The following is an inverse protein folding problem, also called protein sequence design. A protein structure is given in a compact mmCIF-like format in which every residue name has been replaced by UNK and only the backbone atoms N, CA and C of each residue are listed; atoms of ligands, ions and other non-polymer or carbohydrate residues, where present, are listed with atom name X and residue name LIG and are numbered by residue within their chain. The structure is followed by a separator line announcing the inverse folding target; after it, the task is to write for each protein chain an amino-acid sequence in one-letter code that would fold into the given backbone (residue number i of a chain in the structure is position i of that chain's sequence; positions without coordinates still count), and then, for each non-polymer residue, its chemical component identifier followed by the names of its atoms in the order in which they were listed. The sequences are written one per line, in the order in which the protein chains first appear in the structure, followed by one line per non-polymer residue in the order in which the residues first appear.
data_IF_667668149667
#
_entry.id   IF_667668149667
#
_cell.length_a   1.000
_cell.length_b   1.000
_cell.length_c   1.000
_cell.angle_alpha   90.00
_cell.angle_beta   90.00
_cell.angle_gamma   90.00
#
_symmetry.space_group_name_H-M   'P 1'
#
loop_
_entity.id
_entity.type
_entity.pdbx_description
1 polymer ?
#
# COMPACT_ATOMS: atom_id res chain seq x y z
N UNK A 1 -4.47 -33.83 -5.50
CA UNK A 1 -5.42 -33.09 -5.20
C UNK A 1 -5.89 -32.98 -3.11
N UNK A 2 -5.74 -32.20 -2.42
CA UNK A 2 -6.13 -32.41 -1.16
C UNK A 2 -7.63 -32.97 -1.14
N UNK A 3 -7.88 -34.12 -0.88
CA UNK A 3 -8.90 -34.67 -0.71
C UNK A 3 -10.20 -34.19 0.46
N UNK A 4 -9.44 -33.63 1.39
CA UNK A 4 -9.79 -32.81 2.40
C UNK A 4 -10.63 -31.60 2.03
N UNK A 5 -9.74 -30.93 1.17
CA UNK A 5 -10.43 -29.37 0.33
C UNK A 5 -11.32 -29.71 -0.37
N UNK A 6 -11.50 -30.79 -1.00
CA UNK A 6 -12.00 -30.93 -2.12
C UNK A 6 -13.50 -31.58 -1.49
N UNK A 7 -13.56 -32.64 -0.75
CA UNK A 7 -14.83 -32.57 0.00
C UNK A 7 -15.35 -31.24 1.54
N UNK A 8 -14.81 -30.44 1.42
CA UNK A 8 -15.15 -28.97 2.09
C UNK A 8 -15.84 -28.07 1.16
N UNK A 9 -14.94 -28.27 -0.48
CA UNK A 9 -15.96 -27.45 -1.35
C UNK A 9 -17.23 -28.39 -1.56
N UNK A 10 -17.16 -29.55 -2.05
CA UNK A 10 -18.07 -30.37 -2.07
C UNK A 10 -19.48 -30.76 -1.36
N UNK A 11 -19.09 -30.52 -0.28
CA UNK A 11 -20.20 -29.80 1.00
C UNK A 11 -20.90 -28.23 0.77
N UNK A 12 -19.91 -27.58 0.65
CA UNK A 12 -20.78 -25.68 0.51
C UNK A 12 -21.60 -26.19 -0.58
N UNK A 13 -20.94 -27.00 -2.36
CA UNK A 13 -21.49 -26.62 -3.20
C UNK A 13 -22.79 -27.64 -3.10
N UNK A 14 -22.94 -28.99 -2.34
CA UNK A 14 -24.19 -29.56 -2.08
C UNK A 14 -25.24 -28.76 -1.41
N UNK A 15 -24.64 -27.85 -0.32
CA UNK A 15 -25.59 -26.86 0.75
C UNK A 15 -25.82 -25.61 -0.16
N UNK A 16 -25.78 -25.28 -1.38
CA UNK A 16 -25.80 -24.29 -2.47
C UNK A 16 -27.01 -25.02 -3.18
N UNK A 17 -26.82 -26.48 -3.97
CA UNK A 17 -27.50 -26.75 -4.51
C UNK A 17 -29.13 -27.64 -3.26
N UNK A 18 -28.71 -28.03 -2.23
CA UNK A 18 -29.67 -27.93 -1.59
C UNK A 18 -30.65 -27.11 -0.96
N UNK A 19 -30.05 -26.24 -0.78
CA UNK A 19 -31.11 -25.00 -0.61
C UNK A 19 -32.03 -24.16 -1.68
N UNK A 20 -30.62 -24.41 -3.44
CA UNK A 20 -31.80 -24.18 -4.06
C UNK A 20 -33.22 -25.10 -4.39
N UNK A 21 -32.76 -26.43 -4.56
CA UNK A 21 -33.74 -27.16 -4.28
C UNK A 21 -34.89 -26.65 -3.67
N UNK A 22 -35.19 -26.90 -2.03
CA UNK A 22 -35.75 -26.36 -0.79
C UNK A 22 -36.32 -24.96 -1.38
N UNK A 23 -35.70 -24.07 -2.05
CA UNK A 23 -36.37 -23.19 -2.48
C UNK A 23 -37.36 -23.11 -3.27
N UNK A 24 -36.91 -24.08 -4.59
CA UNK A 24 -37.91 -24.14 -5.78
C UNK A 24 -39.17 -25.19 -5.48
N UNK A 25 -38.73 -26.13 -4.47
CA UNK A 25 -40.00 -26.80 -3.87
C UNK A 25 -40.89 -25.57 -2.92
N UNK A 26 -40.37 -24.67 -1.90
CA UNK A 26 -41.04 -24.25 -1.53
C UNK A 26 -41.91 -23.22 -1.92
N UNK A 27 -41.33 -22.32 -3.12
CA UNK A 27 -42.07 -21.72 -4.44
C UNK A 27 -43.40 -22.38 -5.30
N UNK A 28 -43.13 -24.15 -5.25
CA UNK A 28 -43.77 -24.64 -5.95
C UNK A 28 -44.83 -25.54 -4.97
N UNK A 29 -46.21 -25.53 -6.19
CA UNK A 29 -47.05 -26.31 -5.61
C UNK A 29 -46.99 -27.48 -5.77
N UNK A 30 -47.12 -28.51 -4.38
CA UNK A 30 -47.11 -30.09 -4.81
C UNK A 30 -48.49 -30.58 -4.76
N UNK A 31 -48.46 -30.97 -5.96
CA UNK A 31 -49.85 -31.60 -6.71
C UNK A 31 -49.84 -32.86 -5.67
N UNK A 32 -51.77 -33.71 -5.79
CA UNK A 32 -51.72 -34.80 -5.40
C UNK A 32 -51.24 -36.17 -5.74
N UNK A 33 -51.02 -36.18 -7.30
CA UNK A 33 -49.84 -37.21 -7.72
C UNK A 33 -48.34 -37.37 -7.47
N UNK A 34 -48.33 -36.06 -6.31
CA UNK A 34 -47.03 -36.29 -5.90
C UNK A 34 -46.10 -35.01 -6.74
N UNK A 35 -46.28 -34.80 -8.36
CA UNK A 35 -45.97 -33.71 -9.06
C UNK A 35 -45.67 -32.38 -8.48
N UNK A 36 -45.35 -31.49 -9.23
CA UNK A 36 -44.68 -29.92 -8.49
C UNK A 36 -45.55 -29.59 -9.64
N UNK A 37 -46.33 -28.15 -9.44
CA UNK A 37 -46.28 -26.83 -10.08
C UNK A 37 -45.70 -25.57 -9.78
N UNK A 38 -44.37 -25.65 -10.76
CA UNK A 38 -43.94 -24.43 -10.40
C UNK A 38 -44.62 -23.38 -11.11
N UNK A 39 -44.73 -21.85 -10.18
CA UNK A 39 -45.42 -21.32 -11.02
C UNK A 39 -44.77 -20.40 -12.10
N UNK A 40 -45.72 -19.61 -12.86
CA UNK A 40 -44.79 -18.62 -14.59
C UNK A 40 -44.02 -18.09 -13.86
N UNK A 41 -44.08 -16.97 -13.07
CA UNK A 41 -43.29 -16.03 -12.44
C UNK A 41 -41.61 -16.77 -12.61
N UNK A 42 -41.56 -18.09 -12.22
CA UNK A 42 -40.77 -18.43 -11.35
C UNK A 42 -40.14 -19.13 -12.89
N UNK A 43 -40.90 -19.71 -13.51
CA UNK A 43 -39.81 -20.52 -14.90
C UNK A 43 -39.56 -19.54 -15.48
N UNK A 44 -40.65 -18.31 -16.03
CA UNK A 44 -39.85 -17.26 -16.43
C UNK A 44 -38.49 -16.33 -16.29
N UNK A 45 -38.32 -16.44 -14.73
CA UNK A 45 -37.00 -16.03 -13.92
C UNK A 45 -35.97 -16.83 -14.21
N UNK A 46 -36.26 -18.29 -13.92
CA UNK A 46 -35.03 -19.60 -13.78
C UNK A 46 -34.71 -19.49 -15.11
N UNK A 47 -35.59 -20.03 -16.33
CA UNK A 47 -34.95 -20.20 -17.56
C UNK A 47 -34.42 -18.90 -18.27
N UNK A 48 -34.46 -18.02 -18.05
CA UNK A 48 -33.70 -17.15 -18.36
C UNK A 48 -32.57 -16.99 -17.68
N UNK A 49 -32.20 -17.06 -15.97
CA UNK A 49 -31.05 -17.24 -15.86
C UNK A 49 -30.26 -18.31 -16.00
N UNK A 50 -31.11 -19.42 -16.37
CA UNK A 50 -30.21 -20.72 -16.91
C UNK A 50 -29.88 -20.54 -18.52
N UNK A 51 -30.51 -19.77 -19.35
CA UNK A 51 -30.22 -19.52 -20.66
C UNK A 51 -29.49 -18.32 -21.20
N UNK A 52 -28.66 -17.60 -20.24
CA UNK A 52 -27.89 -16.67 -19.87
C UNK A 52 -26.58 -16.85 -19.25
N UNK A 53 -25.20 -16.86 -20.06
CA UNK A 53 -24.00 -16.62 -19.44
C UNK A 53 -23.65 -15.81 -18.55
N UNK A 54 -23.45 -16.47 -17.57
CA UNK A 54 -23.02 -15.23 -16.15
C UNK A 54 -22.91 -13.77 -16.42
N UNK A 55 -21.83 -13.66 -17.98
CA UNK A 55 -21.11 -12.25 -18.20
C UNK A 55 -22.10 -11.71 -18.52
N UNK A 56 -23.02 -11.97 -19.22
CA UNK A 56 -24.38 -11.23 -20.09
C UNK A 56 -25.34 -11.25 -19.00
N UNK A 57 -25.39 -11.59 -17.58
CA UNK A 57 -26.81 -11.61 -16.80
C UNK A 57 -26.61 -10.00 -16.38
N UNK A 58 -27.78 -9.68 -16.09
CA UNK A 58 -27.98 -7.91 -15.13
C UNK A 58 -27.11 -8.56 -13.91
N UNK A 59 -26.85 -7.41 -13.51
CA UNK A 59 -26.22 -7.44 -12.10
C UNK A 59 -27.02 -7.74 -10.92
N UNK A 60 -27.96 -7.65 -10.87
CA UNK A 60 -29.15 -8.09 -9.67
C UNK A 60 -29.36 -8.97 -9.84
N UNK A 61 -29.22 -9.99 -11.02
CA UNK A 61 -29.07 -11.49 -11.17
C UNK A 61 -27.83 -12.03 -11.11
N UNK A 62 -26.73 -11.67 -10.60
CA UNK A 62 -25.55 -11.80 -10.20
C UNK A 62 -25.31 -12.24 -8.72
N UNK A 63 -25.91 -11.41 -8.16
CA UNK A 63 -26.18 -11.06 -6.64
C UNK A 63 -25.85 -12.76 -5.76
N UNK A 64 -26.35 -13.63 -6.25
CA UNK A 64 -27.08 -14.91 -5.51
C UNK A 64 -25.99 -16.04 -5.99
N UNK A 65 -25.29 -15.94 -6.92
CA UNK A 65 -24.44 -16.69 -7.46
C UNK A 65 -22.68 -16.29 -6.55
N UNK A 66 -22.51 -14.65 -6.28
CA UNK A 66 -21.78 -14.18 -5.64
C UNK A 66 -21.41 -14.85 -4.16
N UNK A 67 -22.78 -14.49 -3.74
CA UNK A 67 -22.75 -15.16 -2.26
C UNK A 67 -22.60 -16.48 -2.35
N UNK A 68 -22.82 -17.69 -2.98
CA UNK A 68 -22.70 -18.67 -3.16
C UNK A 68 -20.94 -19.10 -3.50
N UNK A 69 -20.50 -17.74 -4.11
CA UNK A 69 -18.97 -18.30 -4.85
C UNK A 69 -17.81 -17.26 -3.19
N UNK A 70 -18.62 -16.38 -2.65
CA UNK A 70 -18.14 -15.92 -1.63
C UNK A 70 -17.67 -16.89 -0.38
N UNK A 71 -19.04 -17.86 -0.06
CA UNK A 71 -18.90 -19.01 0.77
C UNK A 71 -18.11 -20.03 0.81
N UNK A 72 -17.53 -20.18 -0.53
CA UNK A 72 -16.84 -20.59 -1.07
C UNK A 72 -15.03 -20.09 -0.72
N UNK A 73 -14.96 -18.91 -1.16
CA UNK A 73 -13.88 -18.22 -0.84
C UNK A 73 -13.55 -18.09 0.77
N UNK A 74 -14.79 -18.17 1.57
CA UNK A 74 -14.33 -17.64 2.67
C UNK A 74 -13.71 -19.11 3.87
N UNK A 75 -13.59 -20.64 2.68
CA UNK A 75 -13.26 -21.49 3.31
C UNK A 75 -11.42 -21.17 4.10
N UNK A 76 -11.11 -21.48 5.06
CA UNK A 76 -9.53 -20.67 5.89
C UNK A 76 -9.16 -21.39 4.61
N UNK A 77 -8.71 -22.34 3.82
CA UNK A 77 -7.74 -23.05 3.35
C UNK A 77 -7.61 -22.33 2.15
N UNK A 78 -9.12 -22.44 1.02
CA UNK A 78 -8.76 -21.05 0.04
C UNK A 78 -8.22 -19.51 0.27
N UNK A 79 -9.08 -19.17 1.29
CA UNK A 79 -8.67 -17.77 2.08
C UNK A 79 -6.92 -17.49 2.35
N UNK A 80 -6.55 -18.41 2.90
CA UNK A 80 -5.12 -18.42 3.56
C UNK A 80 -4.30 -18.51 2.33
N UNK A 81 -4.28 -19.76 0.89
CA UNK A 81 -4.36 -19.50 -0.53
C UNK A 81 -4.24 -18.21 -0.59
N UNK A 82 -5.35 -17.49 -1.00
CA UNK A 82 -5.21 -15.91 -1.53
C UNK A 82 -4.45 -15.16 -0.64
N UNK A 83 -4.74 -15.31 0.79
CA UNK A 83 -3.85 -14.26 1.61
C UNK A 83 -2.17 -14.47 0.79
N UNK A 84 -1.61 -15.51 0.86
CA UNK A 84 -0.40 -16.05 0.50
C UNK A 84 -0.25 -15.81 -0.95
N UNK A 85 -1.10 -15.50 -1.40
CA UNK A 85 -0.73 -15.38 -3.29
C UNK A 85 -0.33 -13.87 -3.66
N UNK A 86 -1.56 -12.81 -2.83
CA UNK A 86 -1.63 -11.79 -2.29
C UNK A 86 -0.12 -11.10 -2.28
N UNK A 87 0.30 -12.13 -1.05
CA UNK A 87 1.66 -12.04 -0.10
C UNK A 87 2.85 -12.08 -1.29
N UNK A 88 2.73 -12.90 -1.96
CA UNK A 88 3.67 -13.49 -3.26
C UNK A 88 3.52 -12.25 -4.17
N UNK A 89 2.22 -11.10 -4.00
CA UNK A 89 2.57 -10.22 -5.30
C UNK A 89 3.36 -9.27 -4.99
N UNK A 90 2.75 -8.63 -3.39
CA UNK A 90 3.98 -7.76 -2.76
C UNK A 90 5.40 -8.07 -2.24
N UNK A 91 5.71 -9.17 -2.28
CA UNK A 91 6.97 -9.61 -1.98
C UNK A 91 7.96 -9.20 -3.42
N UNK A 92 7.51 -9.80 -5.06
CA UNK A 92 7.81 -9.55 -5.92
C UNK A 92 7.93 -7.74 -6.06
N UNK A 93 6.88 -7.10 -6.03
CA UNK A 93 6.94 -6.01 -5.88
C UNK A 93 8.50 -5.02 -5.07
N UNK A 94 8.30 -5.84 -3.72
CA UNK A 94 9.58 -5.27 -3.00
C UNK A 94 10.52 -5.69 -3.71
N UNK A 95 10.72 -6.89 -3.63
CA UNK A 95 12.08 -7.42 -4.80
C UNK A 95 12.57 -6.17 -5.90
N UNK A 96 11.31 -5.97 -6.84
CA UNK A 96 11.54 -5.03 -7.98
C UNK A 96 12.51 -4.30 -7.51
N UNK A 97 11.86 -3.54 -6.51
CA UNK A 97 12.03 -1.96 -5.73
C UNK A 97 13.89 -2.03 -5.57
N UNK A 98 13.41 -2.82 -4.48
CA UNK A 98 15.09 -3.36 -4.04
C UNK A 98 15.95 -3.45 -5.15
N UNK A 99 16.10 -4.07 -6.01
CA UNK A 99 16.66 -4.32 -7.34
C UNK A 99 17.23 -2.97 -7.86
N UNK A 100 15.76 -1.99 -7.88
CA UNK A 100 16.36 -0.49 -8.10
C UNK A 100 16.53 0.23 -7.90
N UNK A 101 16.53 0.43 -6.71
CA UNK A 101 17.60 0.80 -5.12
C UNK A 101 19.10 0.79 -5.64
N UNK A 102 19.68 -0.37 -5.32
CA UNK A 102 20.83 -1.01 -5.84
C UNK A 102 21.27 -0.84 -7.22
N UNK A 103 20.38 -0.22 -8.29
CA UNK A 103 20.86 -0.43 -9.43
C UNK A 103 21.47 1.51 -9.65
N UNK A 104 20.47 2.51 -8.70
CA UNK A 104 21.19 3.52 -8.51
C UNK A 104 22.62 3.58 -8.33
N UNK A 105 23.22 4.75 -8.96
CA UNK A 105 24.52 5.41 -8.56
C UNK A 105 24.71 5.89 -7.44
N UNK A 106 25.89 5.37 -6.67
CA UNK A 106 26.59 6.13 -5.19
C UNK A 106 25.69 7.43 -5.17
N UNK A 107 24.94 8.04 -4.22
CA UNK A 107 25.00 9.68 -3.92
C UNK A 107 26.17 10.16 -3.93
N UNK A 108 26.18 11.03 -4.69
CA UNK A 108 27.44 11.97 -4.15
C UNK A 108 27.99 12.36 -2.64
N UNK A 109 29.20 12.49 -1.94
CA UNK A 109 29.53 13.05 -1.02
C UNK A 109 28.52 13.98 -0.96
N UNK A 110 27.73 13.71 0.45
CA UNK A 110 27.23 15.18 0.67
C UNK A 110 27.57 16.60 1.44
N UNK A 111 28.04 17.07 0.73
CA UNK A 111 28.56 18.75 1.41
C UNK A 111 27.62 19.31 2.13
N UNK A 112 27.41 19.84 3.20
CA UNK A 112 26.67 20.62 4.07
C UNK A 112 27.54 21.54 4.53
N UNK A 113 26.90 22.70 4.17
CA UNK A 113 27.44 24.25 4.95
C UNK A 113 26.54 24.34 6.02
N UNK A 114 27.96 24.31 6.71
CA UNK A 114 27.61 24.41 8.89
C UNK A 114 28.09 25.93 8.92
N UNK A 115 27.27 26.25 10.10
CA UNK A 115 28.32 27.13 11.01
C UNK A 115 29.31 27.03 11.59
N UNK A 116 30.82 27.77 11.48
CA UNK A 116 31.97 27.41 12.16
C UNK A 116 31.66 27.45 13.27
N UNK A 117 32.20 26.01 13.85
CA UNK A 117 32.08 25.81 15.59
C UNK A 117 32.93 26.91 16.54
N UNK A 118 34.29 26.84 15.52
CA UNK A 118 35.45 28.01 16.36
C UNK A 118 35.35 29.49 16.65
N UNK A 119 33.43 29.69 15.37
CA UNK A 119 33.30 30.92 15.28
C UNK A 119 32.00 31.15 16.51
N UNK A 120 31.68 30.30 17.43
CA UNK A 120 31.23 30.73 18.07
C UNK A 120 31.54 32.19 19.26
N UNK A 121 30.29 33.19 18.24
CA UNK A 121 29.97 34.01 19.61
C UNK A 121 29.53 35.49 18.40
N UNK A 122 28.26 35.53 17.89
CA UNK A 122 27.96 36.67 17.29
C UNK A 122 26.86 37.02 17.28
N UNK A 123 25.73 35.77 17.52
CA UNK A 123 24.28 35.88 18.07
C UNK A 123 23.59 36.67 19.17
N UNK A 124 24.85 37.33 19.99
CA UNK A 124 24.12 37.74 21.14
C UNK A 124 24.88 39.06 21.09
N UNK A 125 23.55 40.15 21.13
CA UNK A 125 23.46 41.73 21.05
C UNK A 125 24.49 42.01 21.74
N UNK A 126 26.05 42.56 21.41
CA UNK A 126 26.79 43.19 22.15
C UNK A 126 26.94 44.65 21.25
N UNK A 127 27.34 45.69 21.88
CA UNK A 127 27.33 47.29 21.26
C UNK A 127 28.55 47.38 20.41
N UNK A 128 29.70 46.23 20.35
CA UNK A 128 30.83 46.87 19.75
C UNK A 128 31.40 46.66 18.13
N UNK A 129 31.26 47.18 17.65
CA UNK A 129 31.91 46.70 15.71
C UNK A 129 33.01 46.38 15.83
N UNK A 130 34.28 46.63 16.58
CA UNK A 130 35.50 46.38 16.31
C UNK A 130 36.23 45.04 16.87
N UNK A 131 35.19 44.53 17.95
CA UNK A 131 35.88 42.93 17.87
C UNK A 131 35.09 41.95 17.66
N UNK A 132 34.44 41.88 16.45
CA UNK A 132 33.78 41.09 15.26
C UNK A 132 34.47 40.64 14.21
N UNK A 133 34.95 41.64 14.03
CA UNK A 133 35.61 41.55 12.49
C UNK A 133 37.07 40.92 12.54
N UNK A 134 38.13 40.72 13.77
CA UNK A 134 38.99 40.21 13.97
C UNK A 134 38.84 38.62 14.01
N UNK A 135 37.97 37.79 14.90
CA UNK A 135 37.63 36.47 14.52
C UNK A 135 37.29 35.76 13.26
N UNK A 136 36.68 36.77 12.11
CA UNK A 136 35.80 36.26 11.09
C UNK A 136 37.31 36.07 10.37
N UNK A 137 37.98 37.00 10.14
CA UNK A 137 39.11 37.16 9.42
C UNK A 137 40.54 36.08 9.33
N UNK A 138 40.18 35.61 10.35
CA UNK A 138 41.70 34.74 11.10
C UNK A 138 41.26 33.65 11.50
N UNK A 139 40.20 32.99 11.12
CA UNK A 139 39.98 31.39 11.71
C UNK A 139 40.33 31.02 10.32
N UNK A 140 41.34 29.77 10.85
CA UNK A 140 41.82 28.72 9.87
C UNK A 140 40.83 28.21 9.58
N UNK A 141 39.99 27.59 10.16
CA UNK A 141 38.76 26.77 9.63
C UNK A 141 38.02 27.68 8.53
N UNK A 142 37.15 28.46 8.86
CA UNK A 142 36.35 28.64 7.79
C UNK A 142 36.71 30.02 6.58
N UNK A 143 38.41 31.00 7.26
CA UNK A 143 38.90 31.25 6.05
C UNK A 143 38.13 32.64 6.18
N UNK A 144 37.72 33.60 7.06
CA UNK A 144 36.89 34.76 6.98
C UNK A 144 35.03 34.24 6.56
N UNK A 145 34.79 32.92 6.40
CA UNK A 145 33.16 33.17 5.68
C UNK A 145 32.24 32.88 6.96
N UNK A 146 32.57 32.92 8.31
CA UNK A 146 31.77 32.13 9.25
C UNK A 146 31.43 30.66 9.07
N UNK A 147 31.51 30.04 7.79
CA UNK A 147 30.74 28.58 7.34
C UNK A 147 32.04 27.85 7.04
N UNK A 148 31.65 26.35 6.98
CA UNK A 148 32.62 25.15 6.74
C UNK A 148 31.89 24.25 5.74
N UNK A 149 32.03 23.63 5.02
CA UNK A 149 31.76 22.56 4.09
C UNK A 149 32.34 21.41 5.22
N UNK A 150 31.14 20.46 5.21
CA UNK A 150 31.31 19.35 6.41
C UNK A 150 30.80 18.29 5.21
N UNK A 151 31.84 16.97 5.05
CA UNK A 151 31.19 15.83 3.98
C UNK A 151 30.70 15.12 5.40
N UNK A 152 28.96 14.93 5.12
CA UNK A 152 28.73 13.80 5.89
C UNK A 152 28.18 12.71 4.97
N UNK A 153 27.29 11.38 5.64
CA UNK A 153 27.01 10.52 5.07
C UNK A 153 25.38 10.77 4.78
N UNK A 154 24.84 9.87 4.04
CA UNK A 154 23.41 10.02 3.41
C UNK A 154 22.77 9.69 5.17
N UNK A 155 22.99 8.67 5.96
CA UNK A 155 22.41 8.86 7.14
C UNK A 155 22.70 9.90 8.37
N UNK A 156 23.74 10.24 8.06
CA UNK A 156 24.05 11.57 9.44
C UNK A 156 23.08 12.70 8.56
N UNK A 157 23.08 12.65 7.20
CA UNK A 157 21.78 13.94 6.77
C UNK A 157 20.95 13.24 6.81
N UNK A 158 20.02 12.61 7.00
CA UNK A 158 18.73 12.30 6.54
C UNK A 158 18.52 12.53 8.17
N UNK A 159 19.42 11.78 9.43
CA UNK A 159 18.64 12.66 10.67
C UNK A 159 18.99 13.92 11.37
N UNK A 160 19.85 14.38 10.57
CA UNK A 160 19.89 15.82 10.79
C UNK A 160 18.84 16.36 10.20
N UNK A 161 18.15 16.37 9.19
CA UNK A 161 16.81 16.67 8.55
C UNK A 161 15.84 16.62 9.45
N UNK A 162 15.43 14.95 9.96
CA UNK A 162 14.43 15.04 10.68
C UNK A 162 14.60 15.66 11.81
N UNK A 163 15.75 15.49 12.33
CA UNK A 163 15.65 15.97 13.66
C UNK A 163 15.26 18.04 13.92
N UNK A 164 15.68 18.56 12.35
CA UNK A 164 15.40 19.75 12.27
C UNK A 164 13.80 19.94 12.00
N UNK A 165 13.53 19.25 11.29
CA UNK A 165 11.77 18.86 10.75
C UNK A 165 11.17 18.71 12.38
N UNK A 166 11.38 17.64 13.23
CA UNK A 166 10.90 17.83 14.61
C UNK A 166 11.17 19.04 15.27
N UNK A 167 12.36 19.95 15.44
CA UNK A 167 12.38 20.76 16.22
C UNK A 167 11.38 22.22 15.86
N UNK A 168 10.93 22.53 14.63
CA UNK A 168 10.40 23.48 13.99
C UNK A 168 8.70 23.05 13.80
N UNK A 169 8.53 21.80 13.79
CA UNK A 169 7.25 21.36 13.68
C UNK A 169 6.50 21.65 12.65
N UNK A 170 7.44 20.92 11.94
CA UNK A 170 7.29 20.90 10.08
C UNK A 170 6.78 19.34 9.86
N UNK A 171 5.47 19.24 9.66
CA UNK A 171 5.02 17.69 8.74
C UNK A 171 5.24 17.39 7.50
N UNK A 172 5.94 16.03 7.96
CA UNK A 172 6.82 15.48 7.24
C UNK A 172 5.49 14.77 5.85
N UNK A 173 5.27 15.72 5.04
CA UNK A 173 4.26 14.97 3.83
C UNK A 173 4.95 14.47 2.92
N UNK A 174 5.57 12.96 3.06
CA UNK A 174 5.87 11.84 2.42
C UNK A 174 6.02 12.70 0.74
N UNK A 175 6.99 13.19 0.80
CA UNK A 175 7.03 14.13 -0.72
C UNK A 175 8.53 13.78 -1.00
N UNK A 176 9.23 13.51 -2.08
CA UNK A 176 10.76 13.84 -2.39
C UNK A 176 10.57 15.08 -2.04
N UNK A 177 12.33 14.98 -1.26
CA UNK A 177 12.91 16.44 -0.76
C UNK A 177 13.82 16.86 -2.13
N UNK A 178 13.34 17.80 -3.01
CA UNK A 178 13.87 18.17 -4.26
C UNK A 178 14.81 18.75 -3.76
N UNK A 179 15.96 18.99 -3.40
CA UNK A 179 17.32 19.26 -3.19
C UNK A 179 17.15 20.36 -4.40
N UNK A 180 17.18 21.95 -4.12
CA UNK A 180 17.10 23.01 -5.74
C UNK A 180 18.74 22.84 -5.66
N UNK A 181 19.38 22.68 -6.29
CA UNK A 181 21.15 22.32 -6.58
C UNK A 181 20.85 21.65 -8.11
N UNK A 182 21.04 22.78 -8.85
CA UNK A 182 21.08 22.19 -10.52
C UNK A 182 21.65 20.74 -10.94
N UNK A 183 20.96 20.01 -11.49
CA UNK A 183 21.96 19.00 -12.87
C UNK A 183 22.36 19.49 -13.67
N UNK A 184 23.46 19.73 -13.28
CA UNK A 184 24.90 20.15 -13.73
C UNK A 184 24.58 18.95 -15.09
N UNK A 185 24.33 19.65 -16.66
CA UNK A 185 24.32 18.42 -17.80
C UNK A 185 25.78 18.47 -18.11
#
# INVERSE_FOLDING_TARGET
MNDKLKEKVADKMHEAWSGWMAYIFRKSKVNPDGTITIPQWAVKRWSKQVDTWYKDLPENMKDSDREEADKILALPEIKSALDKLEMLKITKEIFEIQRELKSLPALPDIELIVDCPECKYSSGKSTGLAHRTQCWNKCKSCKGTGQITQKVTLDEFIEAVTEYMRNNDIPFKGGVLRLEGEILK
#
